data_IF_411712398597
#
_entry.id   IF_411712398597
#
_cell.length_a   1.000
_cell.length_b   1.000
_cell.length_c   1.000
_cell.angle_alpha   90.00
_cell.angle_beta   90.00
_cell.angle_gamma   90.00
#
_symmetry.space_group_name_H-M   'P 1'
#
loop_
_entity.id
_entity.type
_entity.pdbx_description
1 polymer ?
#
# COMPACT_ATOMS: atom_id res chain seq x y z
N UNK A 1 18.42 5.45 -22.92
CA UNK A 1 18.06 5.49 -21.55
C UNK A 1 17.05 5.11 -21.56
N UNK A 2 16.70 4.46 -19.87
CA UNK A 2 15.34 3.86 -19.69
C UNK A 2 14.93 4.56 -18.50
N UNK A 3 13.27 4.27 -18.62
CA UNK A 3 12.63 4.73 -17.24
C UNK A 3 11.80 3.70 -17.03
N UNK A 4 11.49 3.79 -15.66
CA UNK A 4 10.87 2.99 -14.99
C UNK A 4 10.01 3.33 -13.87
N UNK A 5 8.35 3.48 -13.90
CA UNK A 5 7.43 3.98 -12.70
C UNK A 5 8.35 3.48 -11.69
N UNK A 6 9.40 3.82 -10.39
CA UNK A 6 9.73 4.17 -9.32
C UNK A 6 8.65 4.16 -8.14
N UNK A 7 7.58 4.67 -8.24
CA UNK A 7 6.90 4.91 -7.01
C UNK A 7 5.28 5.19 -7.60
N UNK A 8 4.26 4.85 -7.24
CA UNK A 8 2.83 5.86 -7.18
C UNK A 8 2.50 5.99 -5.84
N UNK A 9 1.48 7.28 -5.54
CA UNK A 9 1.17 7.29 -4.07
C UNK A 9 -0.24 6.96 -4.02
N UNK A 10 -0.23 6.15 -2.37
CA UNK A 10 -1.05 5.90 -2.25
C UNK A 10 -1.75 6.50 -0.72
N UNK A 11 -3.12 7.29 -1.17
CA UNK A 11 -3.37 8.14 0.36
C UNK A 11 -4.37 7.22 1.20
N UNK A 12 -3.67 7.55 2.62
CA UNK A 12 -3.91 6.43 3.55
C UNK A 12 -4.39 7.47 4.58
N UNK A 13 -5.37 7.08 5.63
CA UNK A 13 -5.53 7.33 7.16
C UNK A 13 -4.20 7.84 7.94
N UNK A 14 -3.51 6.92 8.24
CA UNK A 14 -2.59 6.59 8.71
C UNK A 14 -1.76 5.85 8.45
N UNK A 15 0.22 6.39 8.90
CA UNK A 15 1.08 5.78 8.30
C UNK A 15 1.25 4.38 9.23
N UNK A 16 0.82 4.12 10.32
CA UNK A 16 1.39 2.97 11.09
C UNK A 16 0.40 2.25 10.94
N UNK A 17 -1.50 2.70 10.79
CA UNK A 17 -1.91 1.38 10.34
C UNK A 17 -2.16 0.88 8.92
N UNK A 18 -1.54 1.63 7.78
CA UNK A 18 -0.95 0.77 6.33
C UNK A 18 -0.05 0.39 6.20
N UNK A 19 0.96 0.69 7.54
CA UNK A 19 2.29 -0.48 7.44
C UNK A 19 1.85 -1.91 7.86
N UNK A 20 0.89 -1.80 8.67
CA UNK A 20 0.34 -2.94 9.80
C UNK A 20 0.03 -3.54 8.36
N UNK A 21 -0.93 -3.08 7.90
CA UNK A 21 -1.96 -4.07 7.04
C UNK A 21 -0.80 -4.56 5.86
N UNK A 22 0.04 -3.52 5.12
CA UNK A 22 0.35 -4.08 3.98
C UNK A 22 1.84 -4.78 4.16
N UNK A 23 2.47 -4.65 5.44
CA UNK A 23 3.84 -5.42 5.84
C UNK A 23 3.44 -6.85 6.62
N UNK A 24 2.65 -5.94 7.58
CA UNK A 24 2.47 -7.25 8.49
C UNK A 24 1.31 -8.25 8.20
N UNK A 25 0.30 -7.64 7.57
CA UNK A 25 -0.69 -8.82 6.91
C UNK A 25 -0.26 -8.74 5.26
N UNK A 26 -0.03 -8.24 4.49
CA UNK A 26 -0.06 -8.58 2.85
C UNK A 26 1.51 -8.76 3.06
N UNK A 27 2.25 -8.93 3.71
CA UNK A 27 3.39 -9.26 3.55
C UNK A 27 4.93 -8.37 2.64
N UNK A 28 4.07 -7.32 2.38
CA UNK A 28 5.13 -6.12 1.39
C UNK A 28 6.29 -6.16 2.56
N UNK A 29 7.74 -5.29 1.98
CA UNK A 29 8.49 -5.08 2.60
C UNK A 29 8.44 -3.55 2.83
N UNK A 30 8.74 -3.14 4.17
CA UNK A 30 8.81 -1.68 4.22
C UNK A 30 10.67 -1.10 3.72
N UNK A 31 10.44 -0.44 2.58
CA UNK A 31 11.77 -0.13 2.03
C UNK A 31 11.94 1.14 2.75
N UNK A 32 11.34 2.17 2.92
CA UNK A 32 12.12 3.70 3.60
C UNK A 32 10.76 4.00 4.51
N UNK A 33 11.13 4.71 5.37
CA UNK A 33 10.45 4.82 6.64
C UNK A 33 11.23 6.35 7.49
N UNK A 34 10.82 7.27 6.72
CA UNK A 34 11.69 8.42 7.49
C UNK A 34 10.78 9.56 7.73
N UNK A 35 10.95 10.30 8.96
CA UNK A 35 10.57 11.00 9.31
C UNK A 35 10.84 12.28 9.23
N UNK A 36 9.90 13.42 8.34
CA UNK A 36 10.32 14.69 7.53
C UNK A 36 10.05 15.80 7.88
N UNK A 37 9.27 15.89 8.69
CA UNK A 37 8.62 16.83 9.77
C UNK A 37 7.47 16.12 11.03
N UNK A 38 7.62 16.88 11.97
CA UNK A 38 6.41 15.75 12.88
C UNK A 38 4.72 16.04 12.49
N UNK A 39 4.89 16.42 11.09
CA UNK A 39 3.73 16.11 10.72
C UNK A 39 3.33 14.84 9.28
N UNK A 40 4.52 14.71 8.79
CA UNK A 40 4.99 13.86 7.69
C UNK A 40 6.14 13.12 7.83
N UNK A 41 6.21 11.84 6.94
CA UNK A 41 6.87 10.72 7.15
C UNK A 41 6.98 10.07 5.48
N UNK A 42 8.32 9.98 5.21
CA UNK A 42 8.28 9.26 3.68
C UNK A 42 8.61 7.61 3.95
N UNK A 43 7.46 7.30 3.42
CA UNK A 43 6.84 6.23 3.81
C UNK A 43 6.78 5.40 2.43
N UNK A 44 7.92 3.96 1.98
CA UNK A 44 7.47 3.34 0.85
C UNK A 44 7.56 1.73 1.04
N UNK A 45 6.65 1.27 0.44
CA UNK A 45 6.20 -0.30 0.70
C UNK A 45 6.63 -0.62 -0.59
N UNK A 46 6.97 -1.96 -0.60
CA UNK A 46 6.22 -2.93 -1.92
C UNK A 46 6.90 -4.40 -1.80
N UNK A 47 6.01 -5.27 -2.38
CA UNK A 47 6.22 -6.64 -3.11
C UNK A 47 7.86 -6.85 -2.82
N UNK A 48 8.38 -8.16 -1.91
CA UNK A 48 9.80 -8.17 -2.05
C UNK A 48 10.43 -8.69 -3.52
N UNK A 49 11.24 -8.15 -3.87
CA UNK A 49 11.66 -7.89 -5.17
C UNK A 49 11.16 -6.88 -6.47
N UNK A 50 10.17 -6.22 -5.36
CA UNK A 50 9.13 -5.32 -6.93
C UNK A 50 10.32 -4.35 -6.68
N UNK A 51 10.39 -3.21 -8.38
CA UNK A 51 11.04 -2.14 -8.33
C UNK A 51 10.54 -1.12 -8.27
N UNK A 52 8.82 -1.23 -8.17
CA UNK A 52 7.69 -0.07 -8.47
C UNK A 52 7.65 -0.18 -6.80
N UNK A 53 7.40 0.73 -6.42
CA UNK A 53 7.12 0.72 -4.60
C UNK A 53 6.03 1.61 -4.72
N UNK A 54 4.59 1.42 -3.70
CA UNK A 54 3.87 2.23 -3.18
C UNK A 54 4.89 3.14 -1.90
N UNK A 55 4.00 4.87 -2.16
CA UNK A 55 4.35 6.02 -1.36
C UNK A 55 2.95 6.29 -0.97
N UNK A 56 2.92 5.67 0.99
CA UNK A 56 2.16 6.09 1.43
C UNK A 56 1.84 7.42 2.06
N UNK A 57 1.00 7.93 1.44
CA UNK A 57 0.77 9.59 2.21
C UNK A 57 -0.42 9.88 2.94
N UNK A 58 -0.29 9.93 3.83
CA UNK A 58 -1.33 9.99 5.25
C UNK A 58 -2.00 12.17 4.63
N UNK A 59 -3.68 11.31 4.43
CA UNK A 59 -4.05 12.66 4.02
C UNK A 59 -4.65 13.68 5.13
N UNK A 60 -4.05 14.99 4.31
CA UNK A 60 -3.70 16.39 5.20
C UNK A 60 -4.76 16.77 4.56
N UNK A 61 -5.94 16.50 3.49
CA UNK A 61 -6.62 17.73 3.56
C UNK A 61 -8.23 17.12 3.61
N UNK A 62 -9.26 17.48 3.42
CA UNK A 62 -10.07 17.41 3.34
C UNK A 62 -11.02 16.66 2.06
N UNK A 63 -9.88 17.05 0.53
CA UNK A 63 -10.05 16.19 -0.75
C UNK A 63 -9.15 15.29 -0.48
N UNK A 64 -8.14 15.09 0.35
CA UNK A 64 -6.99 13.87 0.44
C UNK A 64 -8.20 12.81 1.30
N UNK A 65 -8.88 13.08 2.61
CA UNK A 65 -9.15 12.52 3.54
C UNK A 65 -10.81 11.86 2.14
N UNK A 66 -11.44 12.28 1.66
CA UNK A 66 -12.66 12.35 0.60
C UNK A 66 -12.00 10.96 -0.60
N UNK A 67 -10.54 11.33 -1.27
CA UNK A 67 -10.12 10.29 -1.50
C UNK A 67 -9.89 8.87 -1.32
N UNK A 68 -9.68 8.69 -0.02
CA UNK A 68 -9.17 7.42 0.64
C UNK A 68 -10.37 6.59 0.35
N UNK A 69 -9.82 5.00 -0.33
CA UNK A 69 -10.29 4.12 -0.93
C UNK A 69 -11.57 4.35 -1.85
N UNK A 70 -11.40 5.60 -2.56
CA UNK A 70 -12.06 6.34 -3.97
C UNK A 70 -10.95 6.80 -4.68
N UNK A 71 -9.65 6.84 -4.52
CA UNK A 71 -8.38 7.23 -4.96
C UNK A 71 -8.65 7.08 -6.70
N UNK A 72 -9.19 6.03 -7.43
CA UNK A 72 -9.30 5.71 -8.89
C UNK A 72 -10.76 5.67 -9.35
N UNK A 73 -11.15 6.55 -8.71
CA UNK A 73 -12.92 6.71 -8.86
C UNK A 73 -13.92 5.40 -9.18
N UNK A 74 -13.67 4.82 -7.86
CA UNK A 74 -14.44 3.87 -8.01
C UNK A 74 -13.89 2.29 -8.57
N UNK A 75 -12.68 3.00 -9.39
CA UNK A 75 -12.02 1.61 -10.12
C UNK A 75 -10.95 0.95 -9.18
N UNK A 76 -10.83 -0.85 -9.47
CA UNK A 76 -9.44 -1.01 -8.90
C UNK A 76 -8.09 -0.62 -9.28
N UNK A 77 -7.53 -0.15 -7.89
CA UNK A 77 -6.63 0.97 -7.82
C UNK A 77 -5.49 0.13 -8.44
N UNK A 78 -5.13 -1.32 -7.44
CA UNK A 78 -4.20 -2.08 -6.89
C UNK A 78 -4.81 -3.62 -7.36
N UNK A 79 -3.53 -4.14 -8.17
CA UNK A 79 -3.93 -5.83 -8.87
C UNK A 79 -3.09 -6.38 -8.42
N UNK A 80 -2.48 -7.45 -7.22
CA UNK A 80 -1.72 -8.17 -7.00
C UNK A 80 -1.55 -9.55 -7.82
N UNK A 81 -0.87 -9.91 -7.78
CA UNK A 81 -0.48 -11.34 -8.61
C UNK A 81 0.16 -12.16 -7.87
N UNK A 82 -0.48 -13.27 -7.78
CA UNK A 82 0.12 -14.40 -6.77
C UNK A 82 0.47 -15.78 -7.74
N UNK A 83 2.11 -15.89 -7.28
CA UNK A 83 2.54 -17.26 -8.08
C UNK A 83 2.29 -18.78 -7.07
N UNK A 84 1.15 -18.66 -6.31
CA UNK A 84 0.80 -19.36 -5.47
C UNK A 84 -0.64 -18.88 -4.52
N UNK A 85 -1.69 -18.51 -5.39
CA UNK A 85 -3.35 -17.91 -5.29
C UNK A 85 -3.76 -19.01 -4.18
N UNK A 86 -3.70 -20.16 -4.29
CA UNK A 86 -4.34 -21.03 -2.94
C UNK A 86 -3.47 -20.78 -1.97
N UNK A 87 -2.41 -20.80 -1.55
CA UNK A 87 -1.61 -20.70 -0.54
C UNK A 87 -1.99 -19.30 0.43
N UNK A 88 -1.99 -18.27 -0.50
CA UNK A 88 -1.89 -17.11 0.02
C UNK A 88 -2.86 -16.81 0.05
N UNK A 89 -3.78 -17.23 -0.26
CA UNK A 89 -5.77 -16.87 -0.33
C UNK A 89 -6.41 -17.39 1.20
N UNK A 90 -5.50 -18.74 1.09
CA UNK A 90 -5.78 -19.57 2.64
C UNK A 90 -5.34 -18.52 3.59
N UNK A 91 -3.70 -18.17 3.91
CA UNK A 91 -3.27 -17.36 4.49
C UNK A 91 -3.66 -16.49 5.27
N UNK A 92 -4.11 -15.44 4.13
CA UNK A 92 -4.74 -14.20 4.53
C UNK A 92 -6.16 -14.33 4.65
N UNK A 93 -7.03 -15.21 4.61
CA UNK A 93 -8.45 -15.50 4.95
C UNK A 93 -8.35 -16.25 6.64
N UNK A 94 -7.04 -17.06 7.17
CA UNK A 94 -6.81 -17.38 8.34
C UNK A 94 -6.29 -16.07 9.45
N UNK A 95 -5.66 -15.58 8.82
CA UNK A 95 -5.28 -13.85 9.57
C UNK A 95 -6.56 -13.15 9.32
N UNK A 96 -8.25 -13.16 8.80
CA UNK A 96 -9.14 -12.02 9.21
C UNK A 96 -9.11 -11.02 7.93
N UNK A 97 -8.30 -11.50 6.67
CA UNK A 97 -8.51 -10.53 5.40
C UNK A 97 -9.66 -10.98 4.65
N UNK A 98 -10.25 -10.01 4.08
CA UNK A 98 -11.71 -10.40 3.86
C UNK A 98 -11.64 -10.04 2.00
N UNK A 99 -12.12 -10.80 1.37
CA UNK A 99 -12.02 -10.70 -0.18
C UNK A 99 -13.53 -10.34 -0.26
N UNK A 100 -13.10 -9.44 -1.56
CA UNK A 100 -14.46 -9.17 -2.42
C UNK A 100 -14.01 -9.01 -3.83
N UNK A 101 -15.16 -10.04 -4.46
CA UNK A 101 -14.81 -10.30 -5.81
C UNK A 101 -15.27 -9.10 -6.57
#
# INVERSE_FOLDING_TARGET
MSVFVSAFTLVVPDYDEAIAFYVETLGFVLQEDVQLNPDKRWVRIAPDGAQTSILLAKADSSDQVAAIGKQCGGRVGLFLQSDDFEADHARLTEIGVRFVE
#
